data_IF_329524763868
#
_entry.id   IF_329524763868
#
_cell.length_a   1.000
_cell.length_b   1.000
_cell.length_c   1.000
_cell.angle_alpha   90.00
_cell.angle_beta   90.00
_cell.angle_gamma   90.00
#
_symmetry.space_group_name_H-M   'P 1'
#
loop_
_entity.id
_entity.type
_entity.pdbx_description
1 polymer ?
#
# COMPACT_ATOMS: atom_id res chain seq x y z
N UNK A 1 54.63 -15.15 11.21
CA UNK A 1 54.60 -16.33 11.45
C UNK A 1 53.30 -16.80 11.30
N UNK A 2 52.92 -18.17 10.79
CA UNK A 2 51.63 -18.67 10.73
C UNK A 2 51.77 -20.01 11.08
N UNK A 3 50.92 -20.47 12.53
CA UNK A 3 50.98 -21.65 13.03
C UNK A 3 50.45 -22.56 12.31
N UNK A 4 50.81 -23.49 11.71
CA UNK A 4 50.95 -24.83 11.49
C UNK A 4 50.02 -25.79 12.22
N UNK A 5 48.99 -26.45 12.74
CA UNK A 5 48.65 -27.22 13.14
C UNK A 5 48.32 -28.41 12.48
N UNK A 6 49.00 -29.29 13.13
CA UNK A 6 48.71 -30.89 12.50
C UNK A 6 48.18 -32.06 13.45
N UNK A 7 46.73 -32.31 13.28
CA UNK A 7 46.27 -33.23 13.92
C UNK A 7 45.74 -34.83 13.29
N UNK A 8 46.11 -35.79 14.38
CA UNK A 8 45.48 -37.11 13.30
C UNK A 8 44.20 -37.52 13.17
N UNK A 9 43.77 -37.90 11.98
CA UNK A 9 42.48 -38.23 11.79
C UNK A 9 42.03 -39.12 12.59
N UNK A 10 42.05 -39.72 13.70
CA UNK A 10 41.93 -40.76 14.73
C UNK A 10 40.66 -39.25 15.98
N UNK A 11 41.33 -38.23 15.85
CA UNK A 11 41.35 -37.55 17.03
C UNK A 11 40.21 -36.57 16.03
N UNK A 12 39.90 -36.67 15.15
CA UNK A 12 38.22 -36.00 14.54
C UNK A 12 36.77 -36.68 14.69
N UNK A 13 35.95 -36.45 14.87
CA UNK A 13 34.50 -36.44 15.04
C UNK A 13 33.72 -35.55 13.78
N UNK A 14 32.63 -36.18 13.57
CA UNK A 14 32.21 -35.98 12.72
C UNK A 14 31.06 -34.96 12.99
N UNK A 15 31.17 -33.80 12.87
CA UNK A 15 30.25 -31.99 13.28
C UNK A 15 28.87 -32.85 12.46
N UNK A 16 27.66 -32.09 13.61
CA UNK A 16 26.49 -32.36 12.94
C UNK A 16 26.40 -31.36 11.60
N UNK A 17 25.71 -31.99 10.50
CA UNK A 17 25.15 -31.39 9.59
C UNK A 17 23.88 -30.17 9.95
N UNK A 18 24.46 -28.67 10.04
CA UNK A 18 23.37 -28.06 10.01
C UNK A 18 22.91 -28.04 8.87
N UNK A 19 21.37 -28.45 9.51
CA UNK A 19 20.72 -27.86 8.08
C UNK A 19 20.34 -26.47 8.01
N UNK A 20 21.18 -26.08 6.76
CA UNK A 20 21.04 -24.55 6.10
C UNK A 20 19.36 -24.45 6.07
N UNK A 21 18.77 -24.09 6.80
CA UNK A 21 17.33 -23.43 6.88
C UNK A 21 17.58 -22.34 6.34
N UNK A 22 17.05 -22.71 4.92
CA UNK A 22 16.45 -21.08 3.95
C UNK A 22 16.24 -20.22 4.73
N UNK A 23 16.34 -18.70 4.66
CA UNK A 23 15.93 -18.34 5.67
C UNK A 23 14.68 -17.66 5.48
N UNK A 24 13.22 -18.42 6.32
CA UNK A 24 12.21 -18.09 5.68
C UNK A 24 12.09 -16.55 6.55
N UNK A 25 12.50 -15.61 5.89
CA UNK A 25 12.02 -13.97 5.65
C UNK A 25 10.93 -13.94 6.14
N UNK A 26 10.49 -14.03 7.69
CA UNK A 26 9.06 -13.80 8.05
C UNK A 26 8.76 -12.24 7.92
N UNK A 27 8.02 -12.02 7.39
CA UNK A 27 7.82 -10.38 6.72
C UNK A 27 6.67 -10.24 7.73
N UNK A 28 6.75 -10.24 9.40
CA UNK A 28 6.39 -9.46 10.33
C UNK A 28 6.49 -8.08 9.51
N UNK A 29 5.39 -7.37 8.74
CA UNK A 29 5.37 -6.23 8.12
C UNK A 29 5.01 -5.24 9.83
N UNK A 30 5.58 -4.44 10.06
CA UNK A 30 5.52 -3.92 10.65
C UNK A 30 4.63 -2.70 10.14
N UNK A 31 2.93 -2.86 10.77
CA UNK A 31 2.47 -2.09 10.06
C UNK A 31 2.87 -0.94 10.82
N UNK A 32 3.42 0.13 10.23
CA UNK A 32 3.39 1.42 9.90
C UNK A 32 2.10 1.76 10.09
N UNK A 33 1.29 2.39 11.22
CA UNK A 33 0.11 3.27 10.91
C UNK A 33 -0.13 4.01 9.78
N UNK A 34 1.04 4.55 9.19
CA UNK A 34 1.24 5.49 8.16
C UNK A 34 0.22 4.90 6.92
N UNK A 35 0.62 3.60 6.73
CA UNK A 35 -0.23 2.89 5.71
C UNK A 35 -1.47 2.37 5.58
N UNK A 36 -2.43 2.82 6.83
CA UNK A 36 -3.79 2.03 6.65
C UNK A 36 -4.41 2.97 5.96
N UNK A 37 -5.96 2.40 5.46
CA UNK A 37 -6.80 2.61 4.57
C UNK A 37 -7.18 3.66 5.40
N UNK A 38 -8.07 4.49 4.86
CA UNK A 38 -9.03 5.59 5.63
C UNK A 38 -10.63 4.97 4.99
N UNK A 39 -11.61 5.49 5.14
CA UNK A 39 -12.93 5.66 5.01
C UNK A 39 -13.32 6.82 4.32
N UNK A 40 -12.34 8.30 4.20
CA UNK A 40 -12.70 9.19 3.11
C UNK A 40 -11.25 9.73 3.46
N UNK A 41 -10.82 10.19 2.10
CA UNK A 41 -9.49 10.66 1.57
C UNK A 41 -9.68 12.36 1.22
N UNK A 42 -9.14 13.24 1.95
CA UNK A 42 -9.07 14.73 2.07
C UNK A 42 -7.84 15.01 1.41
N UNK A 43 -8.06 15.44 0.07
CA UNK A 43 -7.03 16.09 -0.89
C UNK A 43 -6.92 17.66 -1.18
N UNK A 44 -8.14 18.00 -0.76
CA UNK A 44 -8.53 19.83 -0.74
C UNK A 44 -6.83 20.58 -0.76
N UNK A 45 -6.57 20.95 -1.35
CA UNK A 45 -4.94 22.24 -1.00
C UNK A 45 -4.01 21.17 -1.77
N UNK A 46 -4.16 20.17 -1.97
CA UNK A 46 -3.17 19.33 -2.61
C UNK A 46 -2.61 19.50 -4.17
N UNK A 47 -1.81 19.88 -4.62
CA UNK A 47 -0.97 19.67 -6.01
C UNK A 47 -1.75 18.38 -6.75
N UNK A 48 -2.21 18.52 -7.92
CA UNK A 48 -2.59 17.51 -9.04
C UNK A 48 -1.83 16.24 -8.75
N UNK A 49 -0.23 16.60 -8.52
CA UNK A 49 0.53 15.28 -8.57
C UNK A 49 0.08 14.57 -6.94
N UNK A 50 0.52 15.49 -6.48
CA UNK A 50 0.23 14.81 -4.99
C UNK A 50 -0.55 14.45 -4.61
N UNK A 51 -2.13 15.18 -4.82
CA UNK A 51 -3.60 14.02 -4.69
C UNK A 51 -3.35 12.59 -5.52
N UNK A 52 -2.54 12.68 -6.93
CA UNK A 52 -2.63 11.76 -7.49
C UNK A 52 -2.01 10.54 -6.68
N UNK A 53 -0.99 10.98 -6.37
CA UNK A 53 0.15 10.08 -5.13
C UNK A 53 -0.61 9.56 -4.19
N UNK A 54 -1.04 9.94 -3.28
CA UNK A 54 -2.36 10.26 -2.22
C UNK A 54 -3.22 8.78 -2.30
N UNK A 55 -3.98 9.19 -3.61
CA UNK A 55 -5.18 8.31 -4.02
C UNK A 55 -4.77 7.03 -4.40
N UNK A 56 -3.60 6.38 -4.88
CA UNK A 56 -2.98 5.61 -5.69
C UNK A 56 -2.62 4.79 -4.30
N UNK A 57 -1.56 5.14 -3.38
CA UNK A 57 -1.53 4.53 -1.88
C UNK A 57 -2.72 4.40 -1.18
N UNK A 58 -3.90 4.90 -1.55
CA UNK A 58 -5.07 4.72 -0.62
C UNK A 58 -5.70 3.72 -1.30
N UNK A 59 -5.95 3.47 -2.51
CA UNK A 59 -6.70 2.17 -3.23
C UNK A 59 -5.31 1.00 -2.93
N UNK A 60 -4.11 0.73 -3.00
CA UNK A 60 -3.09 0.17 -2.16
C UNK A 60 -3.72 -0.36 -1.38
N UNK A 61 -3.64 0.16 -0.25
CA UNK A 61 -4.06 0.29 1.26
C UNK A 61 -5.73 -0.32 1.28
N UNK A 62 -6.73 0.25 0.83
CA UNK A 62 -7.65 -0.09 1.03
C UNK A 62 -8.13 -1.50 0.28
N UNK A 63 -7.52 -1.98 -0.42
CA UNK A 63 -7.46 -3.58 -1.25
C UNK A 63 -7.16 -4.51 -0.15
N UNK A 64 -5.62 -4.02 0.53
CA UNK A 64 -4.97 -4.63 1.42
C UNK A 64 -6.12 -5.37 2.69
N UNK A 65 -6.61 -3.88 2.89
CA UNK A 65 -7.41 -3.98 3.91
C UNK A 65 -8.67 -4.37 3.97
N UNK A 66 -8.61 -4.94 2.61
CA UNK A 66 -10.33 -5.66 2.03
C UNK A 66 -11.36 -4.64 2.25
N UNK A 67 -11.02 -3.64 2.41
CA UNK A 67 -12.50 -2.19 2.21
C UNK A 67 -12.99 -2.73 1.07
N UNK A 68 -14.49 -2.57 0.68
CA UNK A 68 -15.68 -2.49 -0.02
C UNK A 68 -15.25 -1.41 -0.66
N UNK A 69 -15.08 -0.19 -0.19
CA UNK A 69 -15.18 1.48 -0.82
C UNK A 69 -14.80 2.08 0.19
N UNK A 70 -14.30 3.56 -0.40
CA UNK A 70 -13.84 4.55 0.27
C UNK A 70 -14.67 6.38 -0.45
N UNK A 71 -14.56 6.91 0.07
CA UNK A 71 -14.61 8.32 -0.25
C UNK A 71 -13.57 9.41 -0.68
N UNK A 72 -13.71 9.98 -1.69
CA UNK A 72 -12.59 10.90 -1.74
C UNK A 72 -13.18 12.80 -1.93
N UNK A 73 -12.71 13.54 -0.76
CA UNK A 73 -13.09 14.89 -0.88
C UNK A 73 -11.65 15.87 -1.69
N UNK A 74 -12.24 15.50 -3.06
CA UNK A 74 -11.09 16.82 -3.66
C UNK A 74 -11.86 18.15 -3.79
N UNK A 75 -12.65 18.46 -3.58
CA UNK A 75 -13.95 19.61 -3.56
C UNK A 75 -14.20 20.30 -4.64
N UNK A 76 -14.48 21.52 -4.90
CA UNK A 76 -15.42 21.81 -6.74
C UNK A 76 -14.77 22.98 -7.53
N UNK A 77 -13.67 23.68 -6.69
CA UNK A 77 -13.00 24.63 -7.20
C UNK A 77 -12.61 24.73 -8.96
N UNK A 78 -11.94 24.58 -9.79
CA UNK A 78 -11.65 24.54 -11.62
C UNK A 78 -11.82 22.77 -11.56
N UNK A 79 -12.02 21.93 -11.01
CA UNK A 79 -12.32 20.87 -11.08
C UNK A 79 -10.83 19.81 -11.32
N UNK A 80 -9.55 20.31 -11.39
CA UNK A 80 -8.71 19.84 -11.82
C UNK A 80 -8.54 18.28 -11.06
N UNK A 81 -8.57 18.77 -9.85
CA UNK A 81 -8.56 17.37 -9.24
C UNK A 81 -9.51 16.41 -8.83
N UNK A 82 -10.77 16.97 -9.55
CA UNK A 82 -12.01 15.56 -9.47
C UNK A 82 -11.43 15.38 -10.25
N UNK A 83 -11.33 16.18 -11.75
CA UNK A 83 -10.49 15.04 -13.15
C UNK A 83 -9.37 14.32 -12.91
N UNK A 84 -8.16 14.68 -12.19
CA UNK A 84 -6.91 13.76 -12.09
C UNK A 84 -7.81 12.59 -10.94
N UNK A 85 -8.43 12.67 -10.06
CA UNK A 85 -9.26 11.39 -9.15
C UNK A 85 -10.08 10.28 -10.34
N UNK A 86 -10.81 11.33 -11.08
CA UNK A 86 -11.39 10.35 -12.10
C UNK A 86 -10.90 9.43 -13.58
N UNK A 87 -9.55 10.40 -13.62
CA UNK A 87 -8.91 9.18 -14.37
C UNK A 87 -7.81 8.37 -14.02
N UNK A 88 -7.56 8.88 -12.98
CA UNK A 88 -6.46 7.31 -12.12
C UNK A 88 -7.59 6.64 -11.48
N UNK A 89 -9.00 6.53 -11.32
CA UNK A 89 -9.95 5.76 -10.64
C UNK A 89 -10.64 5.11 -12.13
N UNK A 90 -10.38 5.78 -13.34
CA UNK A 90 -11.24 4.40 -14.26
C UNK A 90 -9.83 3.72 -14.99
N UNK A 91 -8.76 4.00 -14.47
CA UNK A 91 -7.34 3.33 -15.22
C UNK A 91 -7.03 2.32 -14.22
N UNK A 92 -7.60 2.39 -12.71
CA UNK A 92 -7.16 1.27 -11.40
C UNK A 92 -8.33 -0.01 -11.66
N UNK A 93 -7.21 -0.76 -11.46
CA UNK A 93 -8.01 -2.12 -11.91
C UNK A 93 -8.73 -2.78 -10.22
N UNK A 94 -8.14 -2.36 -9.46
CA UNK A 94 -9.46 -2.63 -8.15
C UNK A 94 -10.97 -1.81 -8.09
N UNK A 95 -10.94 -1.11 -8.76
CA UNK A 95 -11.97 -0.46 -8.43
C UNK A 95 -13.46 -0.92 -9.58
N UNK A 96 -14.29 -1.14 -8.90
CA UNK A 96 -15.29 -1.51 -9.68
C UNK A 96 -16.34 -0.60 -10.00
N UNK A 97 -16.69 0.25 -9.26
CA UNK A 97 -17.64 1.78 -9.77
C UNK A 97 -17.01 2.99 -9.07
N UNK A 98 -17.34 4.08 -9.21
CA UNK A 98 -17.39 5.24 -8.56
C UNK A 98 -17.96 6.28 -9.47
N UNK A 99 -18.63 6.97 -8.68
CA UNK A 99 -19.92 8.24 -8.68
C UNK A 99 -19.71 9.39 -7.55
N UNK A 100 -20.43 10.41 -8.27
CA UNK A 100 -20.12 11.52 -7.31
C UNK A 100 -21.11 11.45 -6.01
N UNK A 101 -21.08 12.16 -5.01
CA UNK A 101 -21.39 11.74 -3.88
C UNK A 101 -22.92 12.55 -4.00
N UNK A 102 -24.07 12.26 -3.14
CA UNK A 102 -25.65 12.96 -3.28
C UNK A 102 -25.31 14.36 -2.57
N UNK A 103 -25.89 15.05 -3.14
CA UNK A 103 -26.21 16.70 -2.75
C UNK A 103 -25.71 16.81 -1.13
N UNK A 104 -26.37 15.94 -0.31
CA UNK A 104 -26.23 16.19 1.28
C UNK A 104 -24.87 15.41 1.80
N UNK A 105 -23.86 14.52 1.04
CA UNK A 105 -23.14 14.47 1.40
C UNK A 105 -21.99 14.93 0.92
N UNK A 106 -21.70 15.95 -0.04
CA UNK A 106 -20.71 16.66 -0.52
C UNK A 106 -20.59 16.87 -2.08
N UNK A 107 -22.02 16.38 -3.29
CA UNK A 107 -21.96 16.41 -4.25
C UNK A 107 -21.10 16.72 -4.85
N UNK A 108 -20.79 17.21 -5.87
CA UNK A 108 -19.65 16.95 -7.09
C UNK A 108 -18.56 17.33 -5.95
N UNK A 109 -18.33 17.87 -5.49
CA UNK A 109 -16.55 18.10 -4.22
C UNK A 109 -16.05 16.83 -3.93
N UNK A 110 -16.88 15.83 -3.70
CA UNK A 110 -16.64 14.22 -3.35
C UNK A 110 -17.18 13.18 -4.26
N UNK A 111 -16.40 12.56 -4.28
CA UNK A 111 -16.42 10.73 -5.25
C UNK A 111 -16.30 9.37 -4.46
N UNK A 112 -17.58 8.57 -4.42
CA UNK A 112 -17.24 7.66 -3.82
C UNK A 112 -17.19 6.58 -4.67
N UNK A 113 -15.95 5.39 -4.49
CA UNK A 113 -15.65 4.78 -4.88
C UNK A 113 -15.77 3.32 -4.40
N UNK A 114 -16.38 2.34 -5.17
CA UNK A 114 -16.11 1.24 -4.64
C UNK A 114 -15.46 0.25 -5.02
N UNK A 115 -14.72 -0.87 -4.73
CA UNK A 115 -13.70 -1.34 -4.90
C UNK A 115 -14.15 -3.29 -4.95
N UNK A 116 -13.45 -4.00 -5.88
CA UNK A 116 -13.79 -5.24 -6.27
C UNK A 116 -12.58 -6.21 -6.55
#
# INVERSE_FOLDING_TARGET
>A
EALRLTVDEADLEPTVELEMRAPSISVEASRDRSNRAVLELDIRGFRLNEAVLALERQLDAALLDNLHGFSIIHGTGEGVLQQGVRETLARHPGVADFHYARPEEGGYGKTVVSLG
#
